data_IF_481106941535
#
_entry.id   IF_481106941535
#
_cell.length_a   1.000
_cell.length_b   1.000
_cell.length_c   1.000
_cell.angle_alpha   90.00
_cell.angle_beta   90.00
_cell.angle_gamma   90.00
#
_symmetry.space_group_name_H-M   'P 1'
#
loop_
_entity.id
_entity.type
_entity.pdbx_description
1 polymer ?
#
# COMPACT_ATOMS: atom_id res chain seq x y z
N UNK A 1 2.26 -19.79 -16.94
CA UNK A 1 3.19 -18.61 -17.97
C UNK A 1 3.90 -18.22 -16.88
N UNK A 2 5.20 -17.92 -16.41
CA UNK A 2 5.95 -17.37 -15.43
C UNK A 2 5.97 -15.77 -15.67
N UNK A 3 5.59 -15.53 -14.64
CA UNK A 3 5.74 -13.52 -15.02
C UNK A 3 7.29 -12.91 -14.27
N UNK A 4 8.36 -12.96 -15.22
CA UNK A 4 9.37 -12.61 -15.19
C UNK A 4 9.63 -11.35 -14.75
N UNK A 5 10.02 -10.86 -13.16
CA UNK A 5 10.25 -9.14 -12.44
C UNK A 5 11.65 -9.29 -12.32
N UNK A 6 12.43 -8.66 -13.04
CA UNK A 6 14.17 -8.36 -12.61
C UNK A 6 14.55 -9.49 -13.08
N UNK A 7 14.14 -10.36 -14.03
CA UNK A 7 14.82 -11.50 -14.66
C UNK A 7 14.52 -12.73 -13.14
N UNK A 8 13.26 -12.56 -12.31
CA UNK A 8 12.96 -13.52 -10.86
C UNK A 8 11.65 -14.15 -11.32
N UNK A 9 11.27 -15.19 -11.57
CA UNK A 9 9.75 -15.53 -11.66
C UNK A 9 9.36 -15.88 -10.51
N UNK A 10 7.74 -15.61 -10.45
CA UNK A 10 6.88 -15.97 -9.28
C UNK A 10 7.18 -17.29 -9.12
N UNK A 11 7.27 -17.69 -7.88
CA UNK A 11 7.48 -18.86 -7.70
C UNK A 11 5.61 -19.47 -6.68
N UNK A 12 4.72 -19.43 -7.22
CA UNK A 12 3.20 -19.69 -6.88
C UNK A 12 3.14 -20.54 -5.88
N UNK A 13 3.87 -21.68 -5.84
CA UNK A 13 3.84 -22.74 -5.28
C UNK A 13 4.24 -22.52 -3.65
N UNK A 14 5.53 -21.82 -4.12
CA UNK A 14 6.01 -21.57 -2.61
C UNK A 14 5.14 -20.30 -1.64
N UNK A 15 4.00 -19.29 -2.39
CA UNK A 15 3.36 -18.54 -1.99
C UNK A 15 1.93 -19.12 -1.44
N UNK A 16 1.39 -20.64 -2.23
CA UNK A 16 0.27 -20.86 -1.60
C UNK A 16 0.63 -21.79 -1.00
N UNK A 17 2.23 -22.02 -0.31
CA UNK A 17 2.43 -22.84 1.13
C UNK A 17 2.92 -22.06 2.28
N UNK A 18 2.84 -20.54 2.11
CA UNK A 18 2.91 -19.76 2.84
C UNK A 18 2.08 -19.77 4.12
N UNK A 19 0.86 -20.84 3.98
CA UNK A 19 0.27 -20.81 5.27
C UNK A 19 0.64 -20.66 6.78
N UNK A 20 0.48 -19.96 7.75
CA UNK A 20 0.72 -19.26 8.76
C UNK A 20 -0.89 -20.50 9.75
N UNK A 21 -0.25 -21.20 10.66
CA UNK A 21 -1.36 -22.06 11.50
C UNK A 21 -1.04 -21.45 12.83
N UNK A 22 -2.13 -20.94 13.55
CA UNK A 22 -2.62 -20.96 14.85
C UNK A 22 -2.06 -19.36 15.26
N UNK A 23 -3.25 -19.00 16.00
CA UNK A 23 -3.55 -17.73 16.44
C UNK A 23 -2.20 -16.87 17.37
N UNK A 24 -1.46 -17.76 18.13
CA UNK A 24 -0.26 -17.98 18.92
C UNK A 24 0.54 -16.97 18.59
N UNK A 25 0.80 -16.96 17.17
CA UNK A 25 1.68 -16.32 16.42
C UNK A 25 1.39 -14.99 15.91
N UNK A 26 -0.02 -14.70 15.43
CA UNK A 26 -0.51 -13.42 15.14
C UNK A 26 -0.34 -12.23 15.95
N UNK A 27 0.09 -11.46 15.12
CA UNK A 27 0.60 -9.95 15.78
C UNK A 27 -0.60 -9.02 16.10
N UNK A 28 -1.72 -9.35 15.04
CA UNK A 28 -3.29 -8.81 15.24
C UNK A 28 -3.92 -9.71 16.08
N UNK A 29 -4.67 -9.23 17.23
CA UNK A 29 -5.01 -10.12 18.08
C UNK A 29 -6.72 -10.00 17.54
N UNK A 30 -7.10 -9.23 16.51
CA UNK A 30 -8.67 -9.48 15.58
C UNK A 30 -8.30 -10.28 14.60
N UNK A 31 -7.30 -10.83 14.04
CA UNK A 31 -7.23 -11.68 13.18
C UNK A 31 -7.57 -13.18 13.40
N UNK A 32 -8.39 -13.85 12.91
CA UNK A 32 -9.14 -14.73 13.59
C UNK A 32 -8.43 -15.98 12.37
N UNK A 33 -7.99 -17.36 12.98
CA UNK A 33 -7.49 -18.37 11.67
C UNK A 33 -8.39 -18.22 10.72
N UNK A 34 -9.59 -18.76 10.63
CA UNK A 34 -10.64 -18.68 9.88
C UNK A 34 -10.42 -17.88 8.78
N UNK A 35 -10.34 -16.52 9.24
CA UNK A 35 -10.50 -15.19 8.51
C UNK A 35 -9.01 -14.89 7.76
N UNK A 36 -8.13 -15.67 8.48
CA UNK A 36 -6.87 -15.54 7.96
C UNK A 36 -7.00 -16.37 6.79
N UNK A 37 -7.16 -17.58 6.58
CA UNK A 37 -7.42 -19.02 5.59
C UNK A 37 -8.24 -17.94 4.15
N UNK A 38 -9.11 -18.31 4.72
CA UNK A 38 -10.49 -17.32 3.38
C UNK A 38 -9.75 -15.88 3.16
N UNK A 39 -8.88 -15.01 4.12
CA UNK A 39 -8.44 -14.11 3.03
C UNK A 39 -7.47 -14.15 2.19
N UNK A 40 -6.53 -15.31 2.59
CA UNK A 40 -5.14 -15.44 2.20
C UNK A 40 -5.62 -16.32 0.65
N UNK A 41 -6.25 -17.33 0.13
CA UNK A 41 -6.53 -18.01 -0.46
C UNK A 41 -7.56 -16.86 -1.59
N UNK A 42 -8.03 -16.06 -0.97
CA UNK A 42 -8.79 -14.52 -1.83
C UNK A 42 -7.66 -14.10 -2.80
N UNK A 43 -6.55 -13.57 -1.71
CA UNK A 43 -5.47 -12.57 -2.56
C UNK A 43 -4.68 -13.53 -3.22
N UNK A 44 -4.20 -15.00 -2.85
CA UNK A 44 -3.82 -15.56 -3.70
C UNK A 44 -4.05 -15.79 -4.96
N UNK A 45 -5.08 -16.71 -4.90
CA UNK A 45 -6.17 -17.24 -6.10
C UNK A 45 -6.36 -15.73 -7.17
N UNK A 46 -6.37 -14.61 -6.49
CA UNK A 46 -7.07 -13.39 -6.98
C UNK A 46 -5.65 -13.33 -7.67
N UNK A 47 -4.71 -13.11 -7.32
CA UNK A 47 -3.25 -12.93 -8.18
C UNK A 47 -2.77 -13.37 -9.17
N UNK A 48 -2.69 -15.01 -8.60
CA UNK A 48 -2.40 -16.14 -9.72
C UNK A 48 -3.37 -16.01 -11.33
N UNK A 49 -5.22 -16.27 -10.70
CA UNK A 49 -5.33 -15.24 -11.94
C UNK A 49 -5.79 -14.47 -12.69
N UNK A 50 -5.24 -13.11 -12.27
CA UNK A 50 -5.06 -12.08 -12.79
C UNK A 50 -3.89 -12.16 -13.29
N UNK A 51 -2.61 -12.53 -12.70
CA UNK A 51 -1.28 -12.63 -13.74
C UNK A 51 -1.40 -13.40 -15.09
N UNK A 52 -2.13 -14.79 -14.40
CA UNK A 52 -2.44 -15.87 -15.67
C UNK A 52 -3.00 -15.45 -16.94
N UNK A 53 -3.72 -14.68 -16.87
CA UNK A 53 -5.09 -14.25 -17.93
C UNK A 53 -4.33 -12.97 -18.77
N UNK A 54 -3.81 -11.95 -17.66
CA UNK A 54 -3.28 -10.41 -18.08
C UNK A 54 -2.87 -10.34 -19.63
N UNK A 55 -2.15 -11.37 -20.02
CA UNK A 55 -1.88 -11.20 -21.53
C UNK A 55 -2.78 -11.27 -22.38
N UNK A 56 -3.82 -12.08 -22.05
CA UNK A 56 -4.89 -12.13 -23.11
C UNK A 56 -5.80 -11.18 -23.11
N UNK A 57 -5.90 -10.12 -21.91
CA UNK A 57 -6.90 -9.11 -21.84
C UNK A 57 -5.96 -8.07 -22.77
N UNK A 58 -4.82 -7.98 -22.55
CA UNK A 58 -4.04 -7.39 -23.96
C UNK A 58 -3.62 -7.90 -25.42
N UNK A 59 -4.44 -9.28 -25.60
CA UNK A 59 -4.37 -9.13 -26.90
C UNK A 59 -5.35 -9.38 -27.37
N UNK A 60 -6.73 -9.38 -26.62
CA UNK A 60 -7.87 -9.42 -27.28
C UNK A 60 -8.52 -7.60 -27.30
N UNK A 61 -7.43 -6.56 -26.43
CA UNK A 61 -7.70 -5.28 -26.85
C UNK A 61 -8.90 -4.77 -25.77
N UNK A 62 -9.32 -5.67 -25.14
CA UNK A 62 -10.29 -5.74 -23.82
C UNK A 62 -9.72 -4.35 -22.78
N UNK A 63 -9.42 -3.43 -22.87
CA UNK A 63 -8.43 -2.74 -22.21
C UNK A 63 -9.95 -1.90 -20.87
N UNK A 64 -10.83 -1.95 -20.68
CA UNK A 64 -11.71 -2.24 -19.52
C UNK A 64 -11.24 -3.08 -18.37
N UNK A 65 -11.50 -4.24 -19.03
CA UNK A 65 -11.18 -6.02 -18.08
C UNK A 65 -10.03 -5.81 -17.43
N UNK A 66 -9.00 -5.23 -18.92
CA UNK A 66 -7.40 -5.40 -18.33
C UNK A 66 -6.96 -4.11 -17.23
N UNK A 67 -7.60 -2.90 -17.24
CA UNK A 67 -7.63 -2.03 -16.08
C UNK A 67 -8.13 -2.16 -15.21
N UNK A 68 -9.16 -3.00 -15.25
CA UNK A 68 -9.76 -3.54 -13.78
C UNK A 68 -8.62 -4.58 -12.92
N UNK A 69 -8.63 -5.65 -13.81
CA UNK A 69 -7.52 -5.88 -13.38
C UNK A 69 -6.20 -5.94 -12.58
N UNK A 70 -5.67 -5.16 -13.33
CA UNK A 70 -4.70 -4.53 -13.25
C UNK A 70 -4.81 -3.69 -11.61
N UNK A 71 -6.14 -2.94 -11.46
CA UNK A 71 -6.10 -2.35 -10.33
C UNK A 71 -6.16 -3.25 -9.05
N UNK A 72 -6.63 -4.12 -9.08
CA UNK A 72 -7.43 -5.27 -8.27
C UNK A 72 -6.35 -5.90 -7.81
N UNK A 73 -5.09 -6.68 -8.95
CA UNK A 73 -4.38 -7.01 -8.51
C UNK A 73 -3.09 -6.03 -7.66
N UNK A 74 -2.87 -5.47 -8.11
CA UNK A 74 -2.57 -3.71 -7.02
C UNK A 74 -2.93 -3.95 -5.46
N UNK A 75 -4.04 -4.05 -5.31
CA UNK A 75 -5.11 -3.62 -4.18
C UNK A 75 -4.29 -4.97 -3.09
N UNK A 76 -5.01 -6.22 -3.79
CA UNK A 76 -4.67 -8.11 -3.70
C UNK A 76 -3.16 -7.90 -3.10
N UNK A 77 -2.07 -7.61 -3.88
CA UNK A 77 -0.72 -7.60 -3.52
C UNK A 77 -0.67 -6.58 -1.65
N UNK A 78 -1.36 -5.23 -1.70
CA UNK A 78 -0.99 -4.65 -0.78
C UNK A 78 -2.07 -5.58 0.51
N UNK A 79 -2.84 -6.08 0.08
CA UNK A 79 -3.70 -6.39 1.10
C UNK A 79 -3.14 -8.13 1.65
N UNK A 80 -2.27 -8.58 1.10
CA UNK A 80 -2.05 -9.94 1.06
C UNK A 80 -0.48 -9.79 1.68
N UNK A 81 0.21 -8.37 1.81
CA UNK A 81 1.50 -7.83 2.43
C UNK A 81 0.74 -7.70 3.86
N UNK A 82 -0.05 -7.19 3.97
CA UNK A 82 -0.96 -6.50 5.26
C UNK A 82 -1.07 -7.34 6.25
N UNK A 83 -2.00 -8.65 5.62
CA UNK A 83 -2.63 -9.70 5.89
C UNK A 83 -1.17 -10.75 6.44
N UNK A 84 0.00 -11.00 5.68
CA UNK A 84 0.87 -11.47 6.02
C UNK A 84 1.80 -10.66 7.79
N UNK A 85 1.78 -9.71 7.01
CA UNK A 85 2.18 -9.15 8.27
C UNK A 85 1.18 -9.09 9.97
N UNK A 86 -0.10 -8.85 9.52
CA UNK A 86 -1.20 -9.16 10.66
C UNK A 86 -0.92 -10.79 11.18
N UNK A 87 -1.08 -11.66 10.36
CA UNK A 87 -0.40 -13.23 10.66
C UNK A 87 0.63 -13.37 11.54
N UNK A 88 1.32 -12.59 11.70
CA UNK A 88 2.95 -13.00 12.42
C UNK A 88 3.72 -13.49 10.67
N UNK A 89 3.47 -13.74 9.34
CA UNK A 89 4.84 -14.06 8.52
C UNK A 89 5.57 -13.09 8.42
N UNK A 90 6.81 -14.06 7.23
CA UNK A 90 7.63 -13.82 7.90
C UNK A 90 8.14 -12.27 7.03
N UNK A 91 8.60 -10.90 7.36
CA UNK A 91 8.69 -9.77 6.74
C UNK A 91 9.58 -9.87 5.83
N UNK A 92 10.40 -11.04 5.14
CA UNK A 92 11.26 -11.44 3.91
C UNK A 92 10.44 -11.41 2.81
N UNK A 93 9.04 -12.27 3.14
CA UNK A 93 8.33 -12.56 2.21
C UNK A 93 7.68 -11.30 1.44
N UNK A 94 7.40 -10.50 2.50
CA UNK A 94 6.73 -9.31 2.12
C UNK A 94 7.99 -8.19 1.26
N UNK A 95 9.13 -8.33 1.90
CA UNK A 95 10.14 -7.47 0.99
C UNK A 95 10.13 -8.18 -0.55
N UNK A 96 9.99 -9.72 -0.73
CA UNK A 96 10.01 -9.92 -1.92
C UNK A 96 8.88 -10.11 -2.54
N UNK A 97 8.01 -9.91 -2.57
CA UNK A 97 6.45 -9.23 -2.81
C UNK A 97 6.47 -8.10 -3.80
N UNK A 98 7.23 -7.00 -2.84
CA UNK A 98 7.25 -5.43 -3.32
C UNK A 98 7.83 -4.90 -4.78
N UNK A 99 8.93 -6.01 -5.55
CA UNK A 99 9.31 -6.15 -6.72
C UNK A 99 8.15 -6.17 -7.83
N UNK A 100 7.85 -7.31 -7.54
CA UNK A 100 6.01 -7.46 -8.47
C UNK A 100 5.23 -6.32 -7.71
N UNK A 101 4.76 -6.04 -6.93
CA UNK A 101 4.01 -5.14 -6.63
C UNK A 101 4.11 -3.63 -7.53
N UNK A 102 5.60 -3.46 -7.58
CA UNK A 102 5.84 -2.13 -8.40
C UNK A 102 5.55 -2.69 -9.80
N UNK A 103 6.38 -3.45 -10.10
CA UNK A 103 5.71 -3.82 -11.61
C UNK A 103 4.43 -3.96 -12.23
N UNK A 104 4.11 -4.73 -11.31
CA UNK A 104 2.11 -4.60 -11.98
C UNK A 104 1.51 -2.67 -11.68
N UNK A 105 1.73 -2.20 -11.20
CA UNK A 105 1.59 -0.89 -10.73
C UNK A 105 2.33 -0.19 -11.95
N UNK A 106 3.33 -0.46 -12.35
CA UNK A 106 3.67 0.56 -13.57
C UNK A 106 3.02 -0.22 -14.63
N UNK A 107 3.00 -1.29 -14.94
CA UNK A 107 2.07 -2.06 -15.95
C UNK A 107 0.87 -1.43 -16.46
N UNK A 108 0.11 -1.29 -15.11
CA UNK A 108 -1.66 -0.67 -14.92
C UNK A 108 -1.09 0.90 -15.55
N UNK A 109 -0.25 1.50 -14.76
CA UNK A 109 -0.19 3.02 -15.00
C UNK A 109 0.02 2.74 -17.23
N UNK A 110 1.03 1.96 -17.51
CA UNK A 110 1.50 2.25 -18.80
C UNK A 110 -0.21 1.68 -19.70
N UNK A 111 -0.89 0.52 -19.05
CA UNK A 111 -2.55 0.14 -19.33
C UNK A 111 -3.59 1.40 -19.61
N UNK A 112 -3.83 2.12 -18.20
CA UNK A 112 -4.27 3.02 -18.60
C UNK A 112 -3.98 4.27 -19.52
N UNK A 113 -2.61 4.65 -19.46
CA UNK A 113 -2.51 5.66 -20.52
C UNK A 113 -2.48 4.91 -22.11
N UNK A 114 -2.45 3.77 -22.50
CA UNK A 114 -3.09 3.35 -23.61
C UNK A 114 -4.36 3.14 -24.14
N UNK A 115 -5.16 3.07 -22.93
CA UNK A 115 -6.41 3.55 -22.67
C UNK A 115 -7.36 4.81 -23.11
N UNK A 116 -6.87 5.73 -22.34
CA UNK A 116 -7.00 7.01 -22.96
C UNK A 116 -6.55 7.44 -24.18
N UNK A 117 -5.60 6.83 -24.71
CA UNK A 117 -5.01 7.41 -26.13
C UNK A 117 -6.18 7.05 -27.11
N UNK A 118 -7.04 5.58 -26.84
CA UNK A 118 -7.73 4.64 -27.68
C UNK A 118 -9.06 5.37 -28.05
N UNK A 119 -9.73 5.23 -28.92
CA UNK A 119 -11.12 5.07 -29.17
C UNK A 119 -12.11 4.95 -28.52
N UNK A 120 -11.82 3.69 -27.63
CA UNK A 120 -12.70 2.91 -26.66
C UNK A 120 -13.04 3.93 -25.51
N UNK A 121 -12.18 4.66 -25.12
CA UNK A 121 -12.41 5.74 -23.41
C UNK A 121 -13.19 6.65 -24.02
N UNK A 122 -13.84 6.68 -25.10
CA UNK A 122 -15.32 7.48 -25.46
C UNK A 122 -15.34 8.63 -24.84
N UNK A 123 -14.21 9.49 -24.31
CA UNK A 123 -14.34 10.96 -23.19
C UNK A 123 -13.93 10.77 -21.61
N UNK A 124 -14.07 9.25 -21.84
CA UNK A 124 -13.71 8.52 -20.47
C UNK A 124 -12.47 8.47 -19.93
N UNK A 125 -11.98 9.34 -19.10
CA UNK A 125 -10.04 9.19 -18.63
C UNK A 125 -10.21 8.35 -17.00
N UNK A 126 -9.09 7.59 -17.40
CA UNK A 126 -8.72 6.50 -16.33
C UNK A 126 -7.32 7.01 -15.69
N UNK A 127 -7.46 7.68 -14.21
CA UNK A 127 -6.16 7.79 -13.94
C UNK A 127 -5.52 6.57 -12.91
N UNK A 128 -4.20 6.77 -13.24
CA UNK A 128 -2.72 6.35 -12.95
C UNK A 128 -3.45 5.90 -11.69
N UNK A 129 -2.76 6.06 -11.06
CA UNK A 129 -3.04 6.73 -9.44
C UNK A 129 -3.38 8.08 -8.94
N UNK A 130 -4.64 8.53 -8.47
CA UNK A 130 -5.49 9.50 -8.36
C UNK A 130 -5.08 10.17 -7.36
N UNK A 131 -4.15 10.86 -6.22
CA UNK A 131 -4.45 11.65 -5.00
C UNK A 131 -5.68 12.75 -4.95
N UNK A 132 -6.52 12.12 -5.80
CA UNK A 132 -8.09 13.03 -5.79
C UNK A 132 -8.71 12.39 -5.46
N UNK A 133 -8.69 10.71 -4.98
CA UNK A 133 -9.35 9.99 -4.68
C UNK A 133 -9.38 9.07 -3.66
N UNK A 134 -10.09 9.04 -2.58
CA UNK A 134 -9.92 8.20 -1.53
C UNK A 134 -9.07 6.67 -1.35
N UNK A 135 -9.65 6.29 -2.44
CA UNK A 135 -9.15 4.78 -2.66
C UNK A 135 -7.63 4.92 -3.07
N UNK A 136 -7.40 5.57 -4.10
CA UNK A 136 -5.80 5.67 -4.83
C UNK A 136 -5.70 6.61 -3.96
N UNK A 137 -5.68 7.27 -2.99
CA UNK A 137 -4.65 7.89 -2.13
C UNK A 137 -3.88 6.88 -1.16
N UNK A 138 -4.74 6.04 -0.27
CA UNK A 138 -4.29 5.31 0.28
C UNK A 138 -3.90 4.04 -0.43
N UNK A 139 -3.73 3.60 -1.62
CA UNK A 139 -3.22 2.93 -2.37
C UNK A 139 -1.84 2.99 -2.36
N UNK A 140 -1.73 5.02 -2.61
CA UNK A 140 -0.29 5.40 -3.07
C UNK A 140 0.34 5.55 -1.55
N UNK A 141 -0.07 5.82 -0.78
CA UNK A 141 0.23 5.66 0.60
C UNK A 141 0.70 4.62 1.44
N UNK A 142 0.24 3.35 1.44
CA UNK A 142 0.63 1.66 1.29
C UNK A 142 1.74 1.22 0.52
N UNK A 143 2.09 1.68 -0.99
CA UNK A 143 2.44 1.38 -1.61
C UNK A 143 3.95 2.49 -1.43
N UNK A 144 4.13 3.52 -0.70
CA UNK A 144 5.10 4.08 -0.19
C UNK A 144 6.00 3.31 1.13
N UNK A 145 5.07 3.38 2.11
CA UNK A 145 5.20 3.02 3.17
C UNK A 145 5.48 1.39 3.20
N UNK A 146 5.48 0.52 2.32
CA UNK A 146 5.62 -0.62 2.09
C UNK A 146 7.74 -0.93 1.68
N UNK A 147 7.42 -0.12 0.59
CA UNK A 147 8.98 0.17 -0.38
C UNK A 147 10.25 0.76 0.79
N UNK A 148 9.74 1.73 1.56
CA UNK A 148 10.40 2.54 2.37
C UNK A 148 11.06 1.59 3.65
N UNK A 149 9.97 0.36 3.96
CA UNK A 149 10.05 -0.34 4.88
C UNK A 149 10.60 -1.73 4.31
N UNK A 150 10.31 -1.76 3.42
CA UNK A 150 11.22 -3.06 3.03
C UNK A 150 12.62 -3.11 2.30
N UNK A 151 13.14 -1.99 2.70
CA UNK A 151 14.31 -1.46 1.87
C UNK A 151 14.47 -1.07 0.23
N UNK A 152 12.80 -0.68 0.14
CA UNK A 152 12.98 -0.29 -1.60
C UNK A 152 12.77 1.13 -1.42
N UNK A 153 13.53 1.95 -0.33
CA UNK A 153 13.31 3.39 -0.69
C UNK A 153 13.67 4.18 -2.19
N UNK A 154 14.81 3.50 -2.56
CA UNK A 154 15.40 3.89 -4.04
C UNK A 154 15.10 3.75 -5.08
N UNK A 155 13.65 3.08 -5.06
CA UNK A 155 12.58 2.93 -6.00
C UNK A 155 11.47 3.70 -6.31
N UNK A 156 11.39 4.74 -5.26
CA UNK A 156 10.50 6.06 -5.21
C UNK A 156 10.32 6.55 -6.71
N UNK A 157 11.62 6.86 -7.03
CA UNK A 157 11.51 7.56 -8.40
C UNK A 157 10.60 6.82 -9.31
N UNK A 158 10.40 5.25 -9.32
CA UNK A 158 9.37 4.62 -10.41
C UNK A 158 7.47 4.93 -10.11
N UNK A 159 7.81 5.13 -8.58
CA UNK A 159 6.35 5.39 -8.19
C UNK A 159 5.83 6.66 -8.67
N UNK A 160 6.57 7.72 -8.36
CA UNK A 160 6.61 8.86 -8.28
C UNK A 160 5.68 9.82 -9.57
N UNK A 161 6.32 9.06 -10.64
CA UNK A 161 6.06 9.69 -12.05
C UNK A 161 4.36 8.81 -12.52
N UNK A 162 3.62 8.04 -11.74
CA UNK A 162 2.57 7.37 -11.53
C UNK A 162 1.62 8.13 -10.75
N UNK A 163 2.23 8.23 -9.86
CA UNK A 163 1.21 9.12 -8.73
C UNK A 163 1.30 10.71 -9.57
N UNK A 164 2.17 10.98 -9.94
CA UNK A 164 2.22 12.90 -10.23
C UNK A 164 1.78 12.76 -11.90
N UNK A 165 1.42 11.71 -12.67
CA UNK A 165 0.55 11.87 -13.82
C UNK A 165 -0.65 12.53 -14.02
N UNK A 166 -0.64 13.51 -14.53
CA UNK A 166 -1.87 14.51 -14.99
C UNK A 166 -1.98 14.39 -16.62
N UNK A 167 -3.40 14.59 -17.10
CA UNK A 167 -3.77 14.81 -18.09
C UNK A 167 -2.98 16.34 -18.68
N UNK A 168 -2.97 16.39 -19.58
CA UNK A 168 -2.31 17.62 -20.77
C UNK A 168 -3.33 18.72 -20.27
N UNK A 169 -4.57 18.39 -20.14
CA UNK A 169 -5.85 19.73 -20.00
C UNK A 169 -5.79 19.75 -18.62
N UNK A 170 -5.55 18.92 -17.46
CA UNK A 170 -5.74 20.07 -16.23
C UNK A 170 -4.65 20.12 -15.38
N UNK A 171 -4.61 21.48 -14.93
CA UNK A 171 -4.34 22.08 -13.88
C UNK A 171 -3.18 20.68 -13.22
N UNK A 172 -2.11 20.50 -12.77
CA UNK A 172 -1.49 19.43 -12.25
C UNK A 172 -1.61 18.59 -11.03
N UNK A 173 -1.59 17.66 -10.69
CA UNK A 173 -1.80 17.04 -9.30
C UNK A 173 -1.31 17.75 -8.80
N UNK A 174 -2.32 18.51 -7.36
CA UNK A 174 -1.83 19.01 -5.92
C UNK A 174 -1.40 18.27 -5.45
N UNK A 175 -0.13 18.47 -5.12
CA UNK A 175 0.86 17.40 -4.12
C UNK A 175 0.38 17.19 -2.46
N UNK A 176 0.31 16.07 -2.37
CA UNK A 176 0.05 15.70 -0.90
C UNK A 176 1.59 16.00 0.10
N UNK A 177 1.14 16.68 1.37
CA UNK A 177 2.16 17.17 2.63
C UNK A 177 2.84 15.99 2.98
N UNK A 178 1.87 14.88 3.27
CA UNK A 178 2.67 13.70 3.83
C UNK A 178 3.30 12.92 2.87
N UNK A 179 2.55 12.38 1.55
CA UNK A 179 3.15 12.14 0.68
C UNK A 179 4.99 12.75 -0.04
N UNK A 180 4.31 14.06 -0.02
CA UNK A 180 5.73 14.58 -0.61
C UNK A 180 7.24 14.52 0.59
N UNK A 181 6.58 14.35 2.03
CA UNK A 181 7.85 14.19 3.19
C UNK A 181 8.29 12.83 3.02
N UNK A 182 7.32 11.80 2.78
CA UNK A 182 8.05 10.59 2.89
C UNK A 182 9.21 10.28 1.76
N UNK A 183 8.55 10.76 0.18
CA UNK A 183 9.58 10.33 -0.53
C UNK A 183 10.60 11.59 -1.04
N UNK A 184 10.82 12.92 -0.24
CA UNK A 184 11.30 13.86 -0.97
C UNK A 184 12.79 13.66 -0.61
N UNK A 185 13.28 12.76 0.71
CA UNK A 185 14.36 12.29 0.17
C UNK A 185 14.91 11.43 -0.74
N UNK A 186 14.30 10.64 -1.38
CA UNK A 186 14.46 9.63 -2.45
C UNK A 186 14.82 9.72 -3.57
N UNK A 187 13.57 11.05 -4.25
CA UNK A 187 13.22 10.98 -5.56
C UNK A 187 13.40 13.15 -5.62
N UNK A 188 14.31 13.10 -6.44
CA UNK A 188 15.18 14.77 -6.82
C UNK A 188 13.83 15.78 -7.52
N UNK A 189 14.22 16.55 -6.71
CA UNK A 189 13.61 17.72 -7.81
C UNK A 189 11.73 17.98 -7.44
N UNK A 190 11.33 17.31 -5.86
CA UNK A 190 10.43 17.56 -5.56
C UNK A 190 9.50 18.71 -5.00
N UNK A 191 10.73 19.57 -4.78
CA UNK A 191 10.57 21.05 -4.19
C UNK A 191 10.30 21.09 -2.70
N UNK A 192 9.53 21.82 -2.50
CA UNK A 192 9.06 21.84 -0.97
C UNK A 192 7.92 21.24 -0.56
N UNK A 193 7.55 20.72 0.04
CA UNK A 193 6.24 19.66 0.59
C UNK A 193 5.05 20.84 1.13
N UNK A 194 3.95 20.30 0.47
CA UNK A 194 2.62 21.53 1.07
C UNK A 194 3.01 21.16 2.64
N UNK A 195 1.86 22.11 3.39
CA UNK A 195 1.57 22.06 4.49
C UNK A 195 0.42 21.52 5.08
N UNK A 196 -0.30 20.88 4.09
CA UNK A 196 -1.74 20.24 4.20
C UNK A 196 -1.54 18.95 3.31
N UNK A 197 -1.92 17.64 4.01
CA UNK A 197 -2.24 16.36 3.36
C UNK A 197 -3.66 17.17 2.64
N UNK A 198 -3.50 15.93 1.65
CA UNK A 198 -5.16 16.00 0.97
C UNK A 198 -6.16 15.15 2.12
N UNK A 199 -5.92 13.95 2.43
CA UNK A 199 -6.34 13.35 3.32
C UNK A 199 -6.29 14.22 4.89
N UNK A 200 -7.64 14.74 5.31
CA UNK A 200 -7.61 15.69 6.50
C UNK A 200 -7.34 14.72 7.79
N UNK A 201 -8.06 13.72 8.02
CA UNK A 201 -7.54 12.76 9.07
C UNK A 201 -7.84 11.09 8.50
N UNK A 202 -6.50 10.31 9.78
CA UNK A 202 -5.71 11.02 10.87
C UNK A 202 -4.73 11.85 9.94
N UNK A 203 -3.95 11.56 8.82
CA UNK A 203 -2.79 11.71 8.33
C UNK A 203 -2.25 13.04 8.65
N UNK A 204 -3.01 13.95 8.21
CA UNK A 204 -1.75 15.20 8.47
C UNK A 204 -1.75 15.56 9.74
N UNK A 205 -1.75 14.78 11.11
CA UNK A 205 -1.39 15.11 12.17
C UNK A 205 0.32 14.61 12.24
N UNK A 206 0.65 13.61 11.09
CA UNK A 206 1.92 13.53 11.24
C UNK A 206 2.64 14.91 10.20
N UNK A 207 2.61 15.49 9.53
CA UNK A 207 2.96 16.35 9.12
C UNK A 207 3.48 17.97 10.44
N UNK A 208 2.91 17.77 11.49
CA UNK A 208 3.52 18.18 12.79
C UNK A 208 4.71 17.31 13.46
N UNK A 209 4.86 16.37 12.98
CA UNK A 209 6.16 15.53 14.12
C UNK A 209 7.24 16.18 12.54
N UNK A 210 6.78 15.60 11.11
CA UNK A 210 8.05 16.34 10.65
C UNK A 210 8.66 18.07 10.56
N UNK A 211 8.08 18.67 11.11
CA UNK A 211 7.85 20.49 12.13
C UNK A 211 8.31 20.49 13.38
N UNK A 212 8.09 19.25 13.75
CA UNK A 212 8.93 19.08 15.39
C UNK A 212 10.29 19.27 15.57
N UNK A 213 11.10 19.72 16.72
CA UNK A 213 12.37 19.43 17.42
C UNK A 213 12.12 17.94 17.76
N UNK A 214 13.44 16.79 16.75
CA UNK A 214 13.35 15.94 17.41
C UNK A 214 12.78 15.12 18.68
N UNK A 215 13.39 15.94 19.97
CA UNK A 215 12.47 15.05 21.11
C UNK A 215 11.88 15.27 21.44
N UNK A 216 10.71 15.74 20.44
CA UNK A 216 9.07 16.16 21.08
C UNK A 216 8.38 15.17 19.74
N UNK A 217 9.18 14.49 18.56
CA UNK A 217 8.50 13.67 17.52
C UNK A 217 8.15 12.35 18.37
N UNK A 218 8.58 12.13 18.96
CA UNK A 218 8.17 10.57 19.75
C UNK A 218 7.04 10.75 20.19
N UNK A 219 6.61 11.66 21.15
CA UNK A 219 5.31 12.24 21.87
C UNK A 219 4.27 12.30 20.64
N UNK A 220 4.31 13.05 19.43
CA UNK A 220 3.68 13.69 18.56
C UNK A 220 3.19 12.10 17.74
N UNK A 221 3.86 11.33 18.00
CA UNK A 221 4.16 9.95 17.49
C UNK A 221 2.42 9.17 18.33
N UNK A 222 2.87 8.72 19.51
CA UNK A 222 2.21 8.46 20.59
C UNK A 222 0.89 8.69 20.48
N UNK A 223 0.55 10.68 20.10
CA UNK A 223 -0.50 11.08 20.52
C UNK A 223 -1.51 10.66 18.93
N UNK A 224 -0.61 10.60 18.16
CA UNK A 224 -0.79 10.18 16.94
C UNK A 224 -1.56 8.86 16.86
N UNK A 225 -1.40 7.81 17.30
CA UNK A 225 -1.31 6.61 17.37
C UNK A 225 -2.60 6.18 18.48
N UNK A 226 -2.60 6.64 19.65
CA UNK A 226 -3.83 7.04 20.07
C UNK A 226 -5.21 7.37 19.85
N UNK A 227 -4.90 7.97 18.78
CA UNK A 227 -6.45 8.95 17.76
C UNK A 227 -6.36 8.29 16.83
N UNK A 228 -5.77 7.26 16.36
CA UNK A 228 -5.47 6.69 14.79
C UNK A 228 -6.82 6.21 14.21
N UNK A 229 -7.19 5.27 15.12
CA UNK A 229 -8.45 4.23 14.62
C UNK A 229 -9.73 5.42 14.86
N UNK A 230 -9.78 5.94 15.77
CA UNK A 230 -11.32 7.17 16.01
C UNK A 230 -11.26 8.25 14.90
N UNK A 231 -9.91 8.67 14.24
CA UNK A 231 -9.81 9.42 12.93
C UNK A 231 -10.18 8.68 12.02
N UNK A 232 -9.93 7.70 12.02
CA UNK A 232 -9.82 7.09 10.72
C UNK A 232 -11.69 6.67 9.87
N UNK A 233 -12.59 7.17 10.57
CA UNK A 233 -13.40 6.61 10.71
C UNK A 233 -14.42 6.55 9.25
N UNK A 234 -13.79 7.50 8.31
CA UNK A 234 -14.15 7.42 6.99
C UNK A 234 -13.30 6.76 5.83
N UNK A 235 -11.93 6.15 6.81
CA UNK A 235 -10.70 5.30 5.63
C UNK A 235 -11.77 3.86 5.73
N UNK A 236 -11.27 3.48 3.92
CA UNK A 236 -11.97 2.15 3.68
C UNK A 236 -11.27 0.96 4.47
N UNK A 237 -10.82 1.00 5.53
CA UNK A 237 -10.49 -0.29 6.18
C UNK A 237 -10.97 -0.24 7.56
N UNK A 238 -11.89 1.28 8.20
CA UNK A 238 -12.16 1.04 9.39
C UNK A 238 -13.34 0.50 9.46
N UNK A 239 -14.02 -0.85 10.92
CA UNK A 239 -14.64 -1.13 11.20
C UNK A 239 -14.90 -2.93 10.53
N UNK A 240 -13.68 -3.43 9.64
CA UNK A 240 -13.75 -4.33 8.66
C UNK A 240 -13.79 -5.91 9.32
N UNK A 241 -13.50 -5.79 10.86
CA UNK A 241 -13.23 -7.40 11.43
C UNK A 241 -14.32 -7.79 11.79
N UNK A 242 -15.22 -6.61 12.14
CA UNK A 242 -16.86 -7.74 12.42
C UNK A 242 -17.77 -8.14 11.25
N UNK A 243 -17.17 -7.40 9.88
CA UNK A 243 -17.72 -8.07 8.63
C UNK A 243 -17.84 -9.45 8.62
N UNK A 244 -18.82 -9.90 9.37
CA UNK A 244 -18.84 -11.44 8.94
C UNK A 244 -20.02 -11.74 8.22
N UNK A 245 -20.34 -11.14 6.97
CA UNK A 245 -20.92 -11.34 6.27
C UNK A 245 -20.62 -13.05 5.62
N UNK A 246 -21.14 -14.15 5.16
CA UNK A 246 -20.42 -14.67 4.59
C UNK A 246 -20.70 -14.89 2.83
N UNK A 247 -21.72 -13.90 2.26
CA UNK A 247 -21.44 -13.38 0.90
C UNK A 247 -20.65 -12.66 0.61
N UNK A 248 -20.25 -11.69 1.56
CA UNK A 248 -19.59 -10.59 1.09
C UNK A 248 -18.17 -11.02 1.25
N UNK A 249 -17.71 -12.14 2.15
CA UNK A 249 -16.36 -12.61 2.54
C UNK A 249 -15.79 -11.71 3.61
N UNK A 250 -14.82 -11.77 4.08
CA UNK A 250 -13.84 -11.32 4.98
C UNK A 250 -13.11 -10.02 4.47
N UNK A 251 -13.18 -9.19 5.08
CA UNK A 251 -12.74 -7.69 3.81
C UNK A 251 -11.38 -7.79 4.88
N UNK A 252 -11.28 -7.71 6.50
CA UNK A 252 -10.10 -7.77 7.56
C UNK A 252 -8.43 -7.92 6.60
N UNK A 253 -7.95 -7.17 7.11
CA UNK A 253 -6.48 -7.81 7.08
C UNK A 253 -5.67 -7.03 7.98
N UNK A 254 -6.08 -6.19 9.02
CA UNK A 254 -5.24 -6.05 10.28
C UNK A 254 -5.26 -4.59 9.95
N UNK A 255 -5.23 -3.67 11.26
CA UNK A 255 -5.27 -2.22 11.36
C UNK A 255 -3.95 -1.87 11.87
N UNK A 256 -2.88 -1.61 10.88
CA UNK A 256 -1.93 -0.95 11.19
C UNK A 256 -1.44 0.55 10.62
N UNK A 257 -0.71 1.48 11.34
CA UNK A 257 -0.26 2.51 10.58
C UNK A 257 0.76 2.81 10.18
N UNK A 258 0.72 2.14 8.74
CA UNK A 258 1.76 2.38 8.22
C UNK A 258 2.57 2.94 8.09
N UNK A 259 2.34 4.35 7.89
CA UNK A 259 2.70 5.88 7.87
C UNK A 259 3.65 5.98 9.09
N UNK A 260 2.66 5.55 10.34
CA UNK A 260 3.60 5.88 11.13
C UNK A 260 4.86 5.38 11.86
N UNK A 261 4.89 3.81 11.29
CA UNK A 261 6.40 3.32 11.16
C UNK A 261 7.03 4.07 10.00
N UNK A 262 6.82 4.59 9.03
CA UNK A 262 7.11 5.05 7.59
C UNK A 262 7.74 6.47 8.29
N UNK A 263 7.56 6.94 8.88
CA UNK A 263 7.71 8.76 9.14
C UNK A 263 8.97 7.91 10.76
N UNK A 264 8.52 7.11 11.47
CA UNK A 264 9.16 6.64 12.61
C UNK A 264 10.90 6.03 11.88
N UNK A 265 10.63 5.13 10.88
CA UNK A 265 11.77 5.12 10.24
C UNK A 265 12.83 6.38 9.53
N UNK A 266 12.23 6.76 8.70
CA UNK A 266 12.69 7.94 8.49
C UNK A 266 13.34 8.95 9.06
N UNK A 267 12.50 9.71 9.80
CA UNK A 267 13.08 10.38 10.90
C UNK A 267 13.77 10.10 11.85
N UNK A 268 14.44 8.33 11.97
CA UNK A 268 15.36 8.29 12.58
C UNK A 268 14.75 8.09 14.33
N UNK A 269 13.42 8.36 14.90
CA UNK A 269 12.40 8.32 15.95
C UNK A 269 13.21 7.04 17.05
N UNK A 270 13.42 7.42 18.21
CA UNK A 270 13.32 6.11 19.06
C UNK A 270 12.04 5.85 19.50
N UNK A 271 11.29 4.64 19.37
CA UNK A 271 10.29 4.20 19.23
C UNK A 271 9.50 3.52 20.74
N UNK A 272 10.62 3.68 21.60
CA UNK A 272 10.55 2.97 22.93
C UNK A 272 9.03 3.50 23.28
N UNK A 273 8.77 4.62 23.39
CA UNK A 273 7.81 5.08 23.90
C UNK A 273 6.36 4.59 23.76
N UNK A 274 6.13 4.28 22.26
CA UNK A 274 4.94 3.98 21.41
C UNK A 274 5.15 2.38 20.65
N UNK A 275 6.31 1.92 21.10
CA UNK A 275 6.58 0.85 20.29
C UNK A 275 5.47 -0.58 20.30
N UNK A 276 4.63 -0.55 21.85
CA UNK A 276 4.06 -1.56 21.73
C UNK A 276 2.56 -0.76 21.74
N UNK A 277 2.47 0.44 20.95
CA UNK A 277 1.07 0.06 20.50
C UNK A 277 0.24 -0.58 19.50
N UNK A 278 -0.84 -0.99 19.72
CA UNK A 278 -1.47 -2.34 19.11
C UNK A 278 -1.91 -1.54 17.42
N UNK A 279 -1.62 -0.45 17.31
CA UNK A 279 -1.52 -0.13 15.76
C UNK A 279 -0.54 0.46 14.72
N UNK A 280 0.65 0.20 15.48
CA UNK A 280 2.15 0.09 15.25
C UNK A 280 2.69 -0.33 14.79
N UNK A 281 3.24 -1.22 13.34
CA UNK A 281 3.69 -1.86 12.94
C UNK A 281 5.43 -2.09 12.85
N UNK A 282 5.78 -2.29 14.56
CA UNK A 282 7.26 -2.44 15.16
C UNK A 282 7.96 -3.52 14.48
N UNK A 283 7.81 -3.92 14.39
CA UNK A 283 9.16 -5.41 13.30
C UNK A 283 9.08 -5.16 11.89
N UNK A 284 7.93 -4.37 11.52
CA UNK A 284 8.59 -4.10 10.43
C UNK A 284 9.70 -2.76 10.21
N UNK A 285 9.38 -1.90 11.26
CA UNK A 285 10.28 -0.76 12.05
C UNK A 285 11.61 -1.44 11.93
N UNK A 286 11.63 -2.26 12.59
CA UNK A 286 12.93 -3.28 12.81
C UNK A 286 13.14 -3.89 11.34
N UNK A 287 12.92 -4.47 11.00
CA UNK A 287 13.55 -4.91 9.48
C UNK A 287 13.77 -3.78 9.10
N UNK A 288 13.73 -2.62 8.61
CA UNK A 288 13.84 -1.65 7.96
C UNK A 288 15.11 -0.79 8.66
N UNK A 289 15.70 -0.93 9.98
CA UNK A 289 16.67 -0.56 10.35
C UNK A 289 17.91 -1.36 10.13
N UNK A 290 17.86 -2.45 9.59
CA UNK A 290 18.71 -3.32 9.43
C UNK A 290 19.41 -3.48 7.70
#
# INVERSE_FOLDING_TARGET
MSIIVNDQEIDWQRWLELEIHGNDVYRDSLLEEEMYHDRFDTFVNGLYSVTDGFSDYKNEKKFGGYIAAGRRRIIDALDLMSLQYSAGGDIGFIKELYPYLLHWTEEYAETSHLYNLSPDADGRYVWHISLGTEDYWYVALRLICFGLLTGYADQMYRIMPIIDYVEATTEGQEKDGLIERLVAPFVADRGTPPDEARRHLPYRKLIKVFNAAPEQRAALILQYLESWYEASRTEPYHDQHPQTDINDGFTYYGYWSWEAAAVTWLLEIDDTLYREHEFYPKDLVDFART
#
